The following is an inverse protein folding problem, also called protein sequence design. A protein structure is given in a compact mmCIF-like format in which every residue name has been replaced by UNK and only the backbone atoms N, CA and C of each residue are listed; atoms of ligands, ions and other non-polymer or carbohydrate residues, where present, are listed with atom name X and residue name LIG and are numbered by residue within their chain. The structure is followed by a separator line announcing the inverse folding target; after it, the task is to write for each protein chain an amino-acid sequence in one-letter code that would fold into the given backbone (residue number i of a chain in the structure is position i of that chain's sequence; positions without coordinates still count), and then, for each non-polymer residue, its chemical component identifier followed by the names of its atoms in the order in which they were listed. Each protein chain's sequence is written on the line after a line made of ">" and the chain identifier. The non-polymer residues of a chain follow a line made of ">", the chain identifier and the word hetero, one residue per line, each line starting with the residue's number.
data_IF_166685967491
#
_entry.id   IF_166685967491
#
_cell.length_a   1.000
_cell.length_b   1.000
_cell.length_c   1.000
_cell.angle_alpha   90.00
_cell.angle_beta   90.00
_cell.angle_gamma   90.00
#
_symmetry.space_group_name_H-M   'P 1'
#
loop_
_entity.id
_entity.type
_entity.pdbx_description
1 polymer ?
#
# COMPACT_ATOMS: atom_id res chain seq x y z
N UNK A 1 -9.74 35.80 -1.83
CA UNK A 1 -9.13 34.24 -2.34
C UNK A 1 -10.77 33.68 -1.70
N UNK A 2 -10.55 32.62 -3.23
CA UNK A 2 -11.86 31.71 -3.29
C UNK A 2 -12.39 30.99 -2.07
N UNK A 3 -13.28 30.88 -1.75
CA UNK A 3 -13.59 30.00 -0.86
C UNK A 3 -12.72 28.18 -0.62
N UNK A 4 -13.05 27.77 -2.11
CA UNK A 4 -12.84 26.39 -2.62
C UNK A 4 -11.36 26.11 -2.23
N UNK A 5 -10.18 27.36 -2.54
CA UNK A 5 -9.22 27.13 -2.40
C UNK A 5 -8.56 26.87 -0.85
N UNK A 6 -9.19 27.61 0.15
CA UNK A 6 -9.10 27.30 1.66
C UNK A 6 -9.53 25.92 2.10
N UNK A 7 -10.44 25.08 1.25
CA UNK A 7 -10.78 24.30 1.80
C UNK A 7 -9.73 22.90 1.17
N UNK A 8 -9.14 23.41 0.19
CA UNK A 8 -8.43 22.37 -0.21
C UNK A 8 -7.20 22.86 0.29
N UNK A 9 -6.67 23.68 1.03
CA UNK A 9 -5.43 23.99 1.84
C UNK A 9 -5.82 23.45 3.55
N UNK A 10 -6.82 23.66 4.11
CA UNK A 10 -7.34 23.22 5.03
C UNK A 10 -7.17 21.44 4.98
N UNK A 11 -7.77 20.97 3.92
CA UNK A 11 -7.14 19.28 3.46
C UNK A 11 -6.09 19.05 3.40
N UNK A 12 -5.00 19.22 2.94
CA UNK A 12 -3.67 18.97 2.77
C UNK A 12 -2.99 19.47 4.33
N UNK A 13 -3.21 20.59 5.02
CA UNK A 13 -2.39 21.26 5.81
C UNK A 13 -2.94 20.00 7.06
N UNK A 14 -3.97 19.44 7.04
CA UNK A 14 -4.73 18.56 7.93
C UNK A 14 -4.06 17.11 7.88
N UNK A 15 -3.58 16.73 6.44
CA UNK A 15 -3.21 15.70 6.01
C UNK A 15 -1.69 15.37 6.48
N UNK A 16 -0.80 16.75 6.22
CA UNK A 16 0.45 16.89 6.52
C UNK A 16 0.38 16.67 8.02
N UNK A 17 -0.25 17.31 8.48
CA UNK A 17 -0.28 17.38 10.47
C UNK A 17 -0.40 16.16 10.96
N UNK A 18 -1.11 15.70 10.46
CA UNK A 18 -1.10 13.63 10.53
C UNK A 18 -0.40 12.51 10.22
N UNK A 19 0.52 13.32 9.05
CA UNK A 19 1.52 12.27 8.42
C UNK A 19 2.84 12.63 9.28
N UNK A 20 2.70 13.86 9.76
CA UNK A 20 4.21 14.35 10.76
C UNK A 20 3.73 13.74 12.05
N UNK A 21 2.62 14.23 12.36
CA UNK A 21 2.35 13.09 14.22
C UNK A 21 2.74 12.00 14.23
N UNK A 22 2.63 10.92 13.16
CA UNK A 22 2.49 9.48 13.14
C UNK A 22 3.86 9.35 12.69
N UNK A 23 4.57 9.79 12.24
CA UNK A 23 6.20 9.81 11.60
C UNK A 23 6.75 10.15 13.09
N UNK A 24 6.10 11.16 14.01
CA UNK A 24 7.09 11.55 14.84
C UNK A 24 7.10 10.22 16.11
N UNK A 25 5.56 10.09 15.94
CA UNK A 25 5.46 8.57 17.26
C UNK A 25 5.93 7.19 16.87
N UNK A 26 5.56 7.19 15.32
CA UNK A 26 6.44 5.72 14.91
C UNK A 26 8.14 5.67 15.04
N UNK A 27 8.99 6.86 14.73
CA UNK A 27 10.20 7.25 14.62
C UNK A 27 10.67 7.24 16.13
N UNK A 28 10.09 7.88 17.55
CA UNK A 28 10.42 7.89 18.57
C UNK A 28 9.87 7.02 19.11
N UNK A 29 8.48 6.21 19.17
CA UNK A 29 8.55 5.34 20.23
C UNK A 29 9.55 4.15 20.33
N UNK A 30 9.87 3.35 19.17
CA UNK A 30 10.80 2.43 18.89
C UNK A 30 12.30 2.66 19.60
N UNK A 31 12.71 4.16 19.29
CA UNK A 31 13.75 4.74 20.09
C UNK A 31 13.79 4.66 21.39
N UNK A 32 12.58 5.02 21.68
CA UNK A 32 12.38 5.20 23.56
C UNK A 32 12.72 3.63 23.82
N UNK A 33 11.95 2.66 23.17
CA UNK A 33 11.72 1.53 23.68
C UNK A 33 13.74 0.90 23.80
N UNK A 34 14.08 0.94 22.74
CA UNK A 34 15.46 0.69 22.37
C UNK A 34 16.04 1.37 23.33
N UNK A 35 16.50 2.78 23.58
CA UNK A 35 16.92 3.04 24.82
C UNK A 35 16.69 2.29 26.33
N UNK A 36 14.89 2.38 26.62
CA UNK A 36 14.88 2.06 27.31
C UNK A 36 15.52 0.20 27.89
N UNK A 37 15.44 -0.68 26.92
CA UNK A 37 15.95 -2.11 27.11
C UNK A 37 17.34 -2.02 27.08
N UNK A 38 18.23 -0.90 27.00
CA UNK A 38 19.42 -1.11 26.30
C UNK A 38 20.04 -0.70 27.99
N UNK A 39 19.65 0.49 28.68
CA UNK A 39 19.44 0.76 30.12
C UNK A 39 19.39 -0.69 31.03
N UNK A 40 18.16 -1.31 31.08
CA UNK A 40 17.36 -2.29 31.62
C UNK A 40 17.74 -3.61 31.07
N UNK A 41 19.01 -4.19 30.71
CA UNK A 41 20.04 -5.00 29.54
C UNK A 41 19.20 -6.38 30.78
N UNK A 42 18.62 -6.06 32.31
CA UNK A 42 18.85 -7.43 32.50
C UNK A 42 17.74 -8.16 32.82
N UNK A 43 16.47 -7.25 31.71
CA UNK A 43 15.01 -7.92 31.58
C UNK A 43 15.02 -8.88 30.54
N UNK A 44 14.30 -10.27 30.97
CA UNK A 44 14.05 -11.46 29.90
C UNK A 44 13.62 -10.60 28.72
N UNK A 45 13.96 -11.26 27.51
CA UNK A 45 13.64 -10.98 25.95
C UNK A 45 14.36 -9.19 25.70
N UNK A 46 15.24 -8.65 26.09
CA UNK A 46 15.81 -7.37 26.37
C UNK A 46 16.20 -7.37 24.69
N UNK A 47 17.19 -8.43 24.35
CA UNK A 47 17.63 -8.33 22.95
C UNK A 47 16.79 -8.68 21.92
N UNK A 48 15.59 -9.56 22.26
CA UNK A 48 14.68 -9.68 21.15
C UNK A 48 13.37 -8.86 20.89
N UNK A 49 13.31 -7.85 22.33
CA UNK A 49 12.25 -6.52 22.05
C UNK A 49 12.86 -5.43 21.33
N UNK A 50 14.41 -5.22 21.68
CA UNK A 50 15.18 -4.03 20.77
C UNK A 50 15.61 -5.07 19.52
N UNK A 51 15.65 -5.65 19.40
CA UNK A 51 15.77 -6.09 17.38
C UNK A 51 15.05 -6.30 16.66
N UNK A 52 13.55 -6.79 17.56
CA UNK A 52 11.97 -5.83 17.00
C UNK A 52 11.80 -4.64 16.81
N UNK A 53 12.27 -3.71 17.38
CA UNK A 53 11.96 -2.30 16.99
C UNK A 53 12.88 -1.79 16.78
N UNK A 54 14.33 -2.26 16.25
CA UNK A 54 14.91 -1.80 15.14
C UNK A 54 14.61 -2.25 13.57
N UNK A 55 14.29 -3.26 13.55
CA UNK A 55 13.66 -3.72 12.56
C UNK A 55 12.34 -2.69 12.30
N UNK A 56 11.77 -2.85 13.08
CA UNK A 56 10.33 -1.22 12.63
C UNK A 56 10.63 0.16 12.02
N UNK A 57 12.05 0.04 12.72
CA UNK A 57 12.86 1.75 12.87
C UNK A 57 13.47 1.30 11.22
N UNK A 58 13.86 0.23 10.98
CA UNK A 58 14.91 -0.41 9.54
C UNK A 58 14.09 -0.09 8.37
N UNK A 59 12.37 -0.16 8.80
CA UNK A 59 11.40 -0.15 7.65
C UNK A 59 10.30 0.67 7.83
N UNK A 60 10.87 2.13 8.46
CA UNK A 60 10.69 3.14 8.70
C UNK A 60 9.58 3.78 7.30
N UNK A 61 10.45 3.82 6.52
CA UNK A 61 10.55 4.23 4.88
C UNK A 61 9.22 3.58 4.48
N UNK A 62 8.98 2.39 4.45
CA UNK A 62 7.64 1.87 3.86
C UNK A 62 6.37 1.89 4.61
N UNK A 63 6.51 1.76 5.72
CA UNK A 63 5.38 2.42 6.90
C UNK A 63 5.14 3.98 6.33
N UNK A 64 5.88 4.86 5.70
CA UNK A 64 5.68 6.02 5.76
C UNK A 64 4.81 6.06 3.92
N UNK A 65 5.44 5.26 3.18
CA UNK A 65 4.95 5.46 1.96
C UNK A 65 3.40 5.10 1.81
N UNK A 66 3.28 4.01 2.53
CA UNK A 66 1.74 3.46 2.90
C UNK A 66 0.74 5.03 3.81
N UNK A 67 1.45 5.31 4.78
CA UNK A 67 0.64 5.84 5.66
C UNK A 67 0.35 7.52 3.93
N UNK A 68 1.32 8.19 3.48
CA UNK A 68 1.28 9.00 2.33
C UNK A 68 0.28 8.46 1.44
N UNK A 69 -0.17 7.50 1.41
CA UNK A 69 -0.93 7.08 -0.41
C UNK A 69 -1.64 6.75 0.46
N UNK A 70 -2.08 6.14 1.69
CA UNK A 70 -3.42 6.28 2.36
C UNK A 70 -4.53 7.74 2.46
N UNK A 71 -3.33 8.64 3.24
CA UNK A 71 -3.82 9.96 3.81
C UNK A 71 -4.20 10.76 2.91
N UNK A 72 -3.36 10.75 1.87
CA UNK A 72 -3.62 12.17 0.45
C UNK A 72 -4.93 11.50 0.00
N UNK A 73 -6.21 12.11 -0.13
CA UNK A 73 -7.18 11.41 -1.14
C UNK A 73 -6.62 11.36 -2.80
N UNK A 74 -6.19 12.41 -3.49
CA UNK A 74 -5.34 12.26 -4.79
C UNK A 74 -4.54 11.55 -4.89
N UNK A 75 -3.39 10.84 -3.89
CA UNK A 75 -2.80 10.04 -3.90
C UNK A 75 -3.77 8.75 -3.99
N UNK A 76 -4.46 7.96 -3.45
CA UNK A 76 -5.33 7.08 -3.45
C UNK A 76 -6.20 6.76 -4.49
N UNK A 77 -6.71 7.59 -4.85
CA UNK A 77 -7.34 8.11 -6.52
C UNK A 77 -5.92 7.46 -7.69
N UNK A 78 -5.25 7.78 -7.18
CA UNK A 78 -4.12 7.86 -8.47
C UNK A 78 -3.68 6.23 -8.41
N UNK A 79 -3.58 6.02 -7.46
CA UNK A 79 -3.28 4.23 -6.93
C UNK A 79 -4.11 3.50 -7.28
N UNK A 80 -5.20 3.79 -7.33
CA UNK A 80 -6.80 2.75 -7.07
C UNK A 80 -6.96 2.78 -9.10
N UNK A 81 -6.53 4.41 -9.90
CA UNK A 81 -6.65 4.26 -11.24
C UNK A 81 -5.75 3.07 -11.85
N UNK A 82 -4.19 3.07 -11.41
CA UNK A 82 -3.16 2.37 -11.56
C UNK A 82 -3.47 1.00 -11.30
N UNK A 83 -3.81 0.72 -10.27
CA UNK A 83 -3.92 -0.80 -9.76
C UNK A 83 -5.31 -1.58 -10.71
N UNK A 84 -6.31 0.22 -11.16
CA UNK A 84 -7.23 -0.96 -11.89
C UNK A 84 -6.65 -1.28 -13.32
N UNK A 85 -5.51 0.08 -13.82
CA UNK A 85 -5.17 -0.37 -15.50
C UNK A 85 -3.98 -1.66 -15.34
N UNK A 86 -3.41 -1.77 -14.06
CA UNK A 86 -2.85 -2.80 -14.09
C UNK A 86 -3.41 -4.10 -13.85
N UNK A 87 -4.50 -4.59 -13.23
CA UNK A 87 -5.22 -5.66 -12.82
C UNK A 87 -6.26 -5.58 -14.46
N UNK A 88 -6.27 -4.68 -15.30
CA UNK A 88 -6.90 -4.38 -16.81
C UNK A 88 -5.59 -5.44 -17.12
N UNK A 89 -4.71 -4.92 -17.91
CA UNK A 89 -3.21 -5.39 -18.07
C UNK A 89 -3.10 -7.12 -17.89
N UNK A 90 -3.25 -7.55 -16.89
CA UNK A 90 -3.20 -8.33 -16.19
C UNK A 90 -4.03 -9.65 -16.91
N UNK A 91 -5.17 -8.96 -16.59
CA UNK A 91 -6.96 -9.81 -17.28
C UNK A 91 -6.35 -9.99 -18.89
N UNK A 92 -5.94 -9.00 -19.22
CA UNK A 92 -5.85 -8.90 -21.07
C UNK A 92 -4.81 -10.11 -21.40
N UNK A 93 -3.78 -10.24 -20.56
CA UNK A 93 -2.38 -10.99 -21.07
C UNK A 93 -2.82 -12.61 -20.31
N UNK A 94 -3.60 -12.74 -18.95
CA UNK A 94 -4.05 -14.27 -18.67
C UNK A 94 -5.51 -14.44 -19.64
N UNK A 95 -5.81 -13.82 -20.27
CA UNK A 95 -6.90 -14.40 -21.33
C UNK A 95 -6.57 -14.23 -22.22
N UNK A 96 -5.72 -13.87 -23.24
CA UNK A 96 -4.93 -14.28 -24.36
C UNK A 96 -4.15 -16.07 -24.09
N UNK A 97 -3.98 -16.07 -22.61
CA UNK A 97 -3.10 -17.50 -23.02
C UNK A 97 -4.74 -18.60 -22.39
N UNK A 98 -5.70 -17.71 -22.28
CA UNK A 98 -7.12 -19.07 -22.78
C UNK A 98 -6.74 -19.78 -24.37
N UNK A 99 -6.57 -21.11 -24.72
CA UNK A 99 -6.67 -21.71 -26.05
C UNK A 99 -7.57 -21.73 -26.37
N UNK A 100 -7.96 -21.31 -28.16
CA UNK A 100 -9.51 -21.25 -28.13
C UNK A 100 -10.22 -22.72 -27.93
N UNK A 101 -11.32 -22.66 -27.69
CA UNK A 101 -12.50 -23.87 -27.18
C UNK A 101 -12.39 -24.18 -29.07
N UNK A 102 -12.06 -25.06 -29.78
CA UNK A 102 -12.53 -25.73 -30.90
C UNK A 102 -13.84 -26.40 -30.58
N UNK A 103 -14.31 -25.51 -31.45
CA UNK A 103 -16.03 -25.91 -31.27
C UNK A 103 -16.27 -26.68 -32.70
N UNK A 104 -16.48 -27.80 -32.51
CA UNK A 104 -16.70 -29.23 -33.79
C UNK A 104 -17.47 -28.33 -34.53
N UNK A 105 -17.13 -28.43 -35.75
CA UNK A 105 -17.67 -27.87 -36.86
C UNK A 105 -18.60 -29.06 -37.08
N UNK A 106 -19.81 -29.20 -36.67
CA UNK A 106 -21.22 -30.00 -37.04
C UNK A 106 -21.96 -29.90 -38.57
N UNK A 107 -21.22 -28.51 -39.13
CA UNK A 107 -21.75 -28.56 -40.37
C UNK A 107 -21.43 -29.61 -41.70
N UNK A 108 -21.50 -30.74 -41.89
CA UNK A 108 -21.37 -31.99 -43.06
C UNK A 108 -21.74 -33.14 -42.70
N UNK A 109 -23.59 -32.58 -42.37
CA UNK A 109 -24.23 -33.64 -43.47
C UNK A 109 -25.79 -33.38 -43.79
N UNK A 110 -25.73 -32.98 -45.24
CA UNK A 110 -26.65 -32.48 -45.77
C UNK A 110 -25.95 -33.02 -47.45
N UNK A 111 -26.17 -34.30 -47.24
CA UNK A 111 -26.03 -34.80 -48.85
C UNK A 111 -27.52 -35.91 -48.95
N UNK A 112 -28.45 -35.50 -49.56
CA UNK A 112 -29.20 -35.95 -50.70
C UNK A 112 -29.72 -37.62 -50.51
N UNK A 113 -31.00 -37.11 -49.94
CA UNK A 113 -31.74 -38.64 -51.18
C UNK A 113 -33.27 -38.24 -51.10
#
# INVERSE_FOLDING_TARGET
>A
MSKATLLLQKEILKNLLIVTVTALFIGSLPLTVVVFYVYNNKLPFARTIASCALLFTANFGTIYVFLILTLFKSYRKAVVAVARSVCQAVKKVLGMFHPPKITPSNALFRVSH
#
